data_IF_038030701189
#
_entry.id   IF_038030701189
#
_cell.length_a   1.000
_cell.length_b   1.000
_cell.length_c   1.000
_cell.angle_alpha   90.00
_cell.angle_beta   90.00
_cell.angle_gamma   90.00
#
_symmetry.space_group_name_H-M   'P 1'
#
loop_
_entity.id
_entity.type
_entity.pdbx_description
1 polymer ?
#
# COMPACT_ATOMS: atom_id res chain seq x y z
N UNK A 1 -9.87 -12.80 -30.70
CA UNK A 1 -9.94 -11.35 -30.61
C UNK A 1 -9.29 -11.24 -28.72
N UNK A 2 -7.50 -10.72 -29.67
CA UNK A 2 -7.11 -11.28 -28.27
C UNK A 2 -6.72 -9.55 -27.44
N UNK A 3 -6.94 -10.28 -25.62
CA UNK A 3 -7.11 -9.43 -24.56
C UNK A 3 -6.19 -9.51 -23.66
N UNK A 4 -4.88 -9.80 -23.92
CA UNK A 4 -3.77 -9.70 -23.22
C UNK A 4 -3.63 -8.74 -23.20
N UNK A 5 -3.80 -7.59 -21.89
CA UNK A 5 -3.05 -6.59 -21.76
C UNK A 5 -1.39 -6.26 -21.92
N UNK A 6 -0.86 -5.81 -22.70
CA UNK A 6 0.50 -5.94 -23.20
C UNK A 6 1.06 -5.99 -22.14
N UNK A 7 1.77 -6.86 -22.08
CA UNK A 7 3.44 -7.11 -21.57
C UNK A 7 4.12 -7.22 -23.09
N UNK A 8 4.25 -6.16 -23.17
CA UNK A 8 5.43 -6.34 -24.78
C UNK A 8 5.76 -7.64 -24.87
N UNK A 9 5.83 -8.69 -25.46
CA UNK A 9 6.59 -9.41 -25.98
C UNK A 9 8.01 -8.89 -26.03
N UNK A 10 9.10 -9.41 -25.40
CA UNK A 10 10.55 -8.80 -25.63
C UNK A 10 10.91 -8.73 -26.98
N UNK A 11 11.10 -7.76 -27.33
CA UNK A 11 11.55 -6.93 -28.38
C UNK A 11 12.82 -7.33 -29.21
N UNK A 12 13.44 -8.30 -27.69
CA UNK A 12 15.17 -8.36 -27.85
C UNK A 12 15.03 -10.05 -28.11
N UNK A 13 16.73 -10.40 -28.09
CA UNK A 13 16.68 -11.78 -28.29
C UNK A 13 16.54 -12.53 -27.02
N UNK A 14 15.82 -13.99 -26.98
CA UNK A 14 15.14 -14.34 -26.18
C UNK A 14 15.97 -15.89 -25.95
N UNK A 15 15.68 -16.57 -24.63
CA UNK A 15 15.81 -17.80 -24.73
C UNK A 15 15.17 -18.70 -23.51
N UNK A 16 14.77 -19.86 -23.98
CA UNK A 16 13.23 -20.50 -23.92
C UNK A 16 14.13 -21.55 -22.56
N UNK A 17 13.28 -21.37 -21.44
CA UNK A 17 13.45 -21.89 -20.03
C UNK A 17 12.98 -23.11 -20.36
N UNK A 18 13.36 -24.42 -20.45
CA UNK A 18 13.08 -25.47 -20.41
C UNK A 18 11.65 -26.17 -19.30
N UNK A 19 10.45 -26.73 -19.86
CA UNK A 19 9.76 -26.81 -19.25
C UNK A 19 9.70 -27.48 -17.99
N UNK A 20 9.38 -27.29 -16.56
CA UNK A 20 10.22 -27.99 -15.67
C UNK A 20 8.83 -28.71 -14.56
N UNK A 21 8.83 -29.23 -13.24
CA UNK A 21 7.73 -30.03 -12.60
C UNK A 21 8.41 -29.15 -11.12
N UNK A 22 7.28 -28.57 -10.75
CA UNK A 22 7.55 -27.81 -9.63
C UNK A 22 7.20 -28.45 -8.40
N UNK A 23 8.05 -28.21 -7.18
CA UNK A 23 7.46 -29.11 -6.26
C UNK A 23 5.98 -27.73 -5.48
N UNK A 24 5.05 -28.44 -5.05
CA UNK A 24 4.05 -28.00 -4.01
C UNK A 24 4.42 -27.72 -2.63
N UNK A 25 4.64 -26.61 -1.86
CA UNK A 25 5.01 -26.68 -0.87
C UNK A 25 4.41 -26.52 0.02
N UNK A 26 2.96 -26.06 0.14
CA UNK A 26 1.95 -25.92 1.12
C UNK A 26 1.06 -26.01 0.22
N UNK A 27 -0.29 -26.49 0.81
CA UNK A 27 -1.63 -26.24 -0.05
C UNK A 27 -2.37 -25.83 1.43
N UNK A 28 -3.41 -25.00 1.17
CA UNK A 28 -3.84 -24.12 2.09
C UNK A 28 -5.67 -23.58 2.19
N UNK A 29 -6.57 -23.16 2.26
CA UNK A 29 -7.42 -22.26 2.26
C UNK A 29 -7.74 -20.91 0.94
N UNK A 30 -6.43 -20.20 1.72
CA UNK A 30 -6.36 -19.00 1.43
C UNK A 30 -4.71 -18.79 1.90
N UNK A 31 -4.59 -18.14 0.24
CA UNK A 31 -2.85 -17.24 -0.17
C UNK A 31 -3.27 -16.18 0.26
N UNK A 32 -2.64 -15.16 1.02
CA UNK A 32 -1.99 -14.12 0.55
C UNK A 32 -0.96 -13.66 0.21
N UNK A 33 -0.98 -13.07 -1.16
CA UNK A 33 0.53 -12.40 -1.72
C UNK A 33 0.53 -10.99 -1.48
N UNK A 34 1.76 -11.00 -0.63
CA UNK A 34 1.81 -9.42 -0.10
C UNK A 34 1.99 -9.50 1.58
N UNK A 35 2.77 -9.33 2.19
CA UNK A 35 2.57 -8.54 3.71
C UNK A 35 2.43 -6.98 4.13
N UNK A 36 1.86 -6.52 3.32
CA UNK A 36 1.98 -4.80 3.33
C UNK A 36 0.61 -4.58 4.02
N UNK A 37 0.74 -3.50 4.75
CA UNK A 37 -0.85 -2.84 5.32
C UNK A 37 -1.98 -3.97 4.74
N UNK A 38 -2.26 -3.99 3.89
CA UNK A 38 -3.60 -4.85 3.53
C UNK A 38 -3.16 -6.51 3.54
N UNK A 39 -2.02 -6.55 3.36
CA UNK A 39 -1.83 -8.58 3.05
C UNK A 39 -1.71 -9.05 4.57
N UNK A 40 -1.35 -8.26 5.53
CA UNK A 40 -0.92 -8.85 6.77
C UNK A 40 -2.45 -8.67 7.39
N UNK A 41 -3.10 -7.86 7.52
CA UNK A 41 -4.56 -8.07 7.89
C UNK A 41 -5.34 -8.96 7.12
N UNK A 42 -4.96 -8.97 5.89
CA UNK A 42 -5.83 -10.32 5.29
C UNK A 42 -5.72 -11.40 5.72
N UNK A 43 -4.42 -11.48 5.93
CA UNK A 43 -3.98 -12.81 6.27
C UNK A 43 -5.13 -13.52 7.60
N UNK A 44 -4.53 -12.15 8.89
CA UNK A 44 -5.52 -12.20 10.31
C UNK A 44 -6.65 -12.74 10.02
N UNK A 45 -7.54 -11.68 9.03
CA UNK A 45 -9.13 -11.68 8.99
C UNK A 45 -9.21 -13.01 8.47
N UNK A 46 -8.59 -13.52 7.32
CA UNK A 46 -8.28 -15.04 7.03
C UNK A 46 -9.17 -16.72 8.03
N UNK A 47 -7.52 -15.92 8.90
CA UNK A 47 -7.33 -16.99 9.87
C UNK A 47 -8.72 -16.88 11.03
N UNK A 48 -8.91 -15.74 11.09
CA UNK A 48 -9.74 -15.56 12.24
C UNK A 48 -11.03 -16.33 11.93
N UNK A 49 -11.27 -16.07 10.55
CA UNK A 49 -12.80 -16.62 10.14
C UNK A 49 -12.44 -18.39 9.69
N UNK A 50 -11.37 -18.50 10.43
CA UNK A 50 -11.18 -20.27 10.74
C UNK A 50 -10.81 -20.91 9.26
N UNK A 51 -10.06 -19.90 8.19
CA UNK A 51 -9.71 -20.94 7.37
C UNK A 51 -8.13 -21.22 7.30
N UNK A 52 -7.12 -21.82 6.78
CA UNK A 52 -5.75 -22.14 6.61
C UNK A 52 -5.34 -21.18 5.79
N UNK A 53 -3.87 -20.16 6.27
CA UNK A 53 -3.41 -19.07 5.92
C UNK A 53 -2.32 -19.20 5.30
N UNK A 54 -1.71 -18.92 4.24
CA UNK A 54 -0.17 -19.03 4.07
C UNK A 54 0.09 -17.36 3.88
N UNK A 55 0.45 -16.91 4.33
CA UNK A 55 1.24 -15.24 4.14
C UNK A 55 2.95 -15.33 3.07
N UNK A 56 2.43 -14.57 1.82
CA UNK A 56 3.74 -14.91 1.08
C UNK A 56 3.95 -12.86 1.32
N UNK A 57 5.71 -13.03 1.62
CA UNK A 57 6.22 -12.01 1.66
C UNK A 57 7.55 -11.93 0.99
N UNK A 58 7.90 -10.83 -0.02
CA UNK A 58 9.04 -10.55 -0.50
C UNK A 58 10.34 -10.72 0.05
N UNK A 59 9.88 -9.47 1.25
CA UNK A 59 11.08 -9.26 2.37
C UNK A 59 11.00 -10.23 3.79
N UNK A 60 12.07 -9.60 4.40
CA UNK A 60 11.92 -10.44 5.55
C UNK A 60 11.51 -9.84 7.03
N UNK A 61 10.23 -8.70 6.75
CA UNK A 61 9.33 -8.22 7.62
C UNK A 61 8.32 -8.50 6.98
N UNK A 62 7.38 -7.65 7.17
CA UNK A 62 6.04 -7.35 7.08
C UNK A 62 5.70 -5.69 6.98
N UNK A 63 4.58 -5.29 6.34
CA UNK A 63 4.14 -3.77 6.34
C UNK A 63 4.67 -2.74 5.15
N UNK A 64 4.74 -3.48 4.14
CA UNK A 64 4.90 -2.87 2.79
C UNK A 64 5.76 -1.81 2.75
N UNK A 65 4.60 -0.83 2.04
CA UNK A 65 5.45 0.60 1.81
C UNK A 65 5.46 1.59 3.87
N UNK A 66 4.48 0.92 4.57
CA UNK A 66 5.03 1.41 5.92
C UNK A 66 6.37 1.69 6.60
N UNK A 67 6.78 -0.16 5.87
CA UNK A 67 8.11 -0.31 6.65
C UNK A 67 9.78 -0.26 5.58
N UNK A 68 9.14 -0.89 4.47
CA UNK A 68 10.23 -0.77 3.29
C UNK A 68 9.94 0.73 2.79
N UNK A 69 8.95 1.11 2.51
CA UNK A 69 8.99 2.93 2.01
C UNK A 69 9.02 3.46 3.16
N UNK A 70 8.95 3.40 4.33
CA UNK A 70 8.76 4.33 5.81
C UNK A 70 7.96 5.59 5.47
N UNK A 71 6.73 4.80 4.66
CA UNK A 71 5.56 6.01 4.14
C UNK A 71 4.58 6.39 5.45
N UNK A 72 5.11 7.38 5.99
CA UNK A 72 4.28 7.93 7.44
C UNK A 72 3.56 8.94 6.98
N UNK A 73 2.80 9.60 8.08
CA UNK A 73 1.79 8.75 9.17
C UNK A 73 1.09 7.90 8.41
N UNK A 74 0.24 6.75 9.06
CA UNK A 74 -0.76 6.11 9.14
C UNK A 74 -1.55 6.44 9.12
N UNK A 75 -2.21 7.06 7.45
CA UNK A 75 -3.62 8.70 7.57
C UNK A 75 -4.70 7.29 6.81
N UNK A 76 -5.65 8.00 7.32
CA UNK A 76 -6.54 8.13 8.15
C UNK A 76 -7.68 7.30 8.90
N UNK A 77 -7.56 7.25 10.23
CA UNK A 77 -8.40 6.75 10.99
C UNK A 77 -9.64 7.16 11.20
N UNK A 78 -9.42 8.81 11.41
CA UNK A 78 -10.62 9.70 11.59
C UNK A 78 -11.07 10.64 10.64
N UNK A 79 -11.64 10.94 10.47
CA UNK A 79 -12.22 11.91 9.53
C UNK A 79 -13.11 13.03 10.67
N UNK A 80 -13.20 14.35 10.33
CA UNK A 80 -13.97 15.40 11.73
C UNK A 80 -14.07 14.73 13.31
N UNK A 81 -13.07 14.17 13.74
CA UNK A 81 -13.07 13.74 14.35
C UNK A 81 -13.61 12.26 15.39
N UNK A 82 -14.02 11.89 14.08
CA UNK A 82 -14.89 10.70 14.31
C UNK A 82 -13.86 9.31 13.48
N UNK A 83 -14.06 8.23 14.06
CA UNK A 83 -13.26 7.11 13.84
C UNK A 83 -13.81 7.04 12.67
N UNK A 84 -12.98 6.12 10.97
CA UNK A 84 -14.23 5.67 9.87
C UNK A 84 -13.23 4.51 10.04
N UNK A 85 -12.18 4.22 11.07
CA UNK A 85 -11.74 2.23 10.56
C UNK A 85 -11.52 2.22 11.86
N UNK A 86 -12.05 0.41 11.65
CA UNK A 86 -12.07 -0.16 13.03
C UNK A 86 -11.75 -1.38 13.03
N UNK A 87 -11.90 -2.47 13.58
CA UNK A 87 -11.65 -3.84 13.64
C UNK A 87 -10.21 -3.96 13.88
N UNK A 88 -9.05 -5.07 13.27
CA UNK A 88 -8.09 -5.50 13.20
C UNK A 88 -7.25 -4.52 12.89
N UNK A 89 -7.28 -3.31 11.70
CA UNK A 89 -6.41 -2.31 11.70
C UNK A 89 -6.14 -1.27 13.66
N UNK A 90 -7.58 -0.89 13.67
CA UNK A 90 -7.56 -0.66 15.25
C UNK A 90 -6.69 -1.55 16.46
N UNK A 91 -6.99 -2.93 16.66
CA UNK A 91 -6.38 -3.55 17.05
C UNK A 91 -4.79 -3.37 17.23
N UNK A 92 -4.56 -3.29 15.88
CA UNK A 92 -3.16 -3.21 15.24
C UNK A 92 -2.43 -2.26 15.73
N UNK A 93 -2.80 -0.94 15.69
CA UNK A 93 -2.24 0.10 15.72
C UNK A 93 -2.40 0.48 17.45
N UNK A 94 -3.07 0.15 18.24
CA UNK A 94 -3.41 -0.19 19.92
C UNK A 94 -2.15 -0.99 20.05
N UNK A 95 -1.97 -2.13 19.93
CA UNK A 95 -0.69 -3.21 20.47
C UNK A 95 0.56 -2.45 19.89
N UNK A 96 0.42 -1.26 19.09
CA UNK A 96 2.31 -0.62 18.52
C UNK A 96 2.04 0.41 19.16
N UNK A 97 1.10 1.30 20.16
CA UNK A 97 0.93 2.32 20.82
C UNK A 97 1.18 1.68 22.23
N UNK A 98 0.64 0.33 22.46
CA UNK A 98 1.28 -0.14 24.11
C UNK A 98 2.33 -0.41 23.79
N UNK A 99 3.46 -0.98 22.72
CA UNK A 99 5.11 -1.06 22.51
C UNK A 99 5.47 0.13 22.63
N UNK A 100 4.97 1.17 22.56
CA UNK A 100 5.91 2.57 22.79
C UNK A 100 5.95 2.96 21.41
N UNK A 101 5.40 2.13 20.69
CA UNK A 101 6.02 2.37 19.06
C UNK A 101 4.95 3.21 17.69
N UNK A 102 3.52 4.20 18.31
CA UNK A 102 2.77 4.76 18.14
C UNK A 102 2.19 5.67 19.05
N UNK A 103 1.74 7.05 18.27
CA UNK A 103 0.73 7.66 18.98
C UNK A 103 -0.78 8.08 18.34
N UNK A 104 -1.76 7.12 19.26
CA UNK A 104 -3.03 7.35 18.66
C UNK A 104 -4.03 8.46 18.64
N UNK A 105 -4.15 9.11 19.69
CA UNK A 105 -4.97 9.89 20.60
C UNK A 105 -4.83 11.42 19.57
N UNK A 106 -4.51 11.54 18.23
CA UNK A 106 -4.85 12.62 17.71
C UNK A 106 -6.14 12.88 16.65
N UNK A 107 -6.69 13.23 17.01
CA UNK A 107 -7.83 14.35 16.38
C UNK A 107 -8.14 13.31 14.79
N UNK A 108 -6.58 14.32 14.31
CA UNK A 108 -6.65 13.96 12.62
C UNK A 108 -7.04 12.65 12.09
N UNK A 109 -6.74 11.81 13.23
CA UNK A 109 -6.58 10.21 12.91
C UNK A 109 -5.27 9.85 12.15
N UNK A 110 -4.45 10.51 12.07
CA UNK A 110 -3.00 10.47 11.17
C UNK A 110 -1.97 9.72 13.02
N UNK A 111 -1.55 8.61 12.33
CA UNK A 111 -1.12 7.67 13.80
C UNK A 111 0.62 7.70 12.86
N UNK A 112 1.26 8.85 14.23
CA UNK A 112 2.93 8.41 13.89
C UNK A 112 2.93 7.64 14.36
N UNK A 113 4.24 7.22 13.98
CA UNK A 113 4.74 5.41 14.33
C UNK A 113 6.02 5.34 14.06
N UNK A 114 6.56 4.41 14.59
CA UNK A 114 7.83 3.66 14.38
C UNK A 114 8.23 2.49 13.39
N UNK A 115 8.67 2.31 12.61
CA UNK A 115 8.47 1.15 11.22
C UNK A 115 9.48 -0.12 11.84
N UNK A 116 10.32 0.29 12.65
CA UNK A 116 10.62 -1.37 13.82
C UNK A 116 10.01 -2.04 14.61
N UNK A 117 9.15 -0.95 14.79
CA UNK A 117 7.68 -1.54 16.46
C UNK A 117 7.08 -2.16 15.28
N UNK A 118 6.56 -1.63 14.07
CA UNK A 118 5.19 -1.83 13.04
C UNK A 118 5.90 -3.62 12.86
N UNK A 119 7.27 -3.72 12.27
CA UNK A 119 7.82 -4.82 11.85
C UNK A 119 6.99 -6.01 12.72
N UNK A 120 7.71 -5.54 14.14
CA UNK A 120 7.61 -6.56 15.36
C UNK A 120 6.03 -6.93 15.64
N UNK A 121 5.51 -5.69 15.85
CA UNK A 121 4.04 -5.70 16.00
C UNK A 121 3.28 -6.40 14.96
N UNK A 122 3.00 -6.57 13.48
CA UNK A 122 2.75 -7.12 12.78
C UNK A 122 3.38 -8.48 12.28
N UNK A 123 4.34 -8.86 12.55
CA UNK A 123 4.29 -10.02 12.72
C UNK A 123 3.96 -10.41 13.94
N UNK A 124 3.90 -10.11 14.95
CA UNK A 124 3.48 -11.15 16.20
C UNK A 124 1.73 -10.99 16.13
N UNK A 125 1.05 -10.20 15.73
CA UNK A 125 -0.34 -10.10 15.36
C UNK A 125 -0.84 -11.45 14.15
N UNK A 126 0.21 -11.65 13.08
CA UNK A 126 0.04 -12.51 11.93
C UNK A 126 0.03 -14.21 12.69
N UNK A 127 1.31 -13.66 13.25
CA UNK A 127 1.60 -15.34 14.22
C UNK A 127 0.63 -15.96 15.41
N UNK A 128 -0.06 -14.55 16.12
CA UNK A 128 -0.71 -14.63 17.13
C UNK A 128 -2.36 -15.25 16.48
N UNK A 129 -2.42 -14.90 15.36
CA UNK A 129 -3.29 -16.02 14.59
C UNK A 129 -3.74 -16.66 14.23
N UNK A 130 -2.31 -17.72 14.19
CA UNK A 130 -2.17 -19.06 13.76
C UNK A 130 -1.92 -18.47 11.88
N UNK A 131 -1.49 -17.84 11.33
CA UNK A 131 -1.01 -17.72 10.10
C UNK A 131 0.19 -18.16 9.53
N UNK A 132 0.58 -19.07 8.62
CA UNK A 132 1.93 -19.45 8.24
C UNK A 132 2.45 -18.06 7.66
N UNK A 133 3.65 -17.74 7.57
CA UNK A 133 4.56 -16.81 6.98
C UNK A 133 5.45 -17.21 6.12
N UNK A 134 5.55 -17.46 4.74
CA UNK A 134 6.66 -17.09 3.85
C UNK A 134 7.59 -16.05 3.63
N UNK A 135 8.62 -15.83 3.94
CA UNK A 135 9.41 -14.38 3.75
C UNK A 135 10.32 -15.14 2.50
N UNK A 136 11.02 -13.79 2.19
CA UNK A 136 11.47 -13.89 1.15
C UNK A 136 11.43 -14.54 -0.31
N UNK A 137 10.29 -14.51 -0.54
CA UNK A 137 9.02 -15.28 -1.44
C UNK A 137 8.28 -14.48 -2.27
N UNK A 138 8.62 -14.44 -3.87
CA UNK A 138 8.46 -13.92 -4.84
C UNK A 138 6.69 -14.21 -5.58
N UNK A 139 6.09 -13.51 -5.91
CA UNK A 139 4.93 -14.41 -6.59
C UNK A 139 5.58 -13.80 -7.77
N UNK A 140 5.49 -14.99 -8.59
CA UNK A 140 6.30 -15.24 -10.09
C UNK A 140 4.75 -15.40 -11.19
N UNK A 141 4.21 -15.89 -11.11
CA UNK A 141 3.08 -16.33 -12.03
C UNK A 141 1.89 -17.00 -11.12
N UNK A 142 0.72 -17.16 -11.52
CA UNK A 142 -0.59 -18.19 -10.97
C UNK A 142 -0.64 -19.23 -12.06
N UNK A 143 -1.04 -20.34 -11.84
CA UNK A 143 -1.55 -21.74 -12.68
C UNK A 143 -3.51 -21.41 -12.71
N UNK A 144 -4.12 -21.53 -14.00
CA UNK A 144 -5.26 -21.44 -13.96
C UNK A 144 -5.74 -22.57 -14.06
N UNK A 145 -7.22 -23.24 -13.35
CA UNK A 145 -7.43 -24.61 -13.78
C UNK A 145 -7.92 -24.68 -15.54
N UNK A 146 -7.99 -25.65 -16.11
CA UNK A 146 -7.28 -26.03 -17.67
C UNK A 146 -8.44 -25.76 -18.02
N UNK A 147 -9.75 -25.70 -17.45
CA UNK A 147 -11.66 -25.52 -17.62
C UNK A 147 -12.13 -24.48 -17.32
N UNK A 148 -11.43 -23.50 -16.33
CA UNK A 148 -11.91 -22.31 -15.74
C UNK A 148 -10.82 -21.53 -15.69
N UNK A 149 -10.30 -20.34 -16.80
CA UNK A 149 -9.33 -19.58 -16.92
C UNK A 149 -9.79 -18.59 -15.78
N UNK A 150 -10.34 -17.87 -15.19
CA UNK A 150 -10.44 -16.99 -14.22
C UNK A 150 -10.63 -18.02 -12.45
N UNK A 151 -10.25 -19.11 -12.45
CA UNK A 151 -9.72 -20.29 -11.41
C UNK A 151 -8.74 -20.10 -11.30
N UNK A 152 -7.75 -19.76 -10.06
CA UNK A 152 -6.68 -20.30 -9.95
C UNK A 152 -6.68 -21.32 -9.01
N UNK A 153 -5.68 -22.35 -9.33
CA UNK A 153 -5.07 -23.40 -8.56
C UNK A 153 -3.94 -23.42 -7.96
N UNK A 154 -3.34 -22.43 -8.14
CA UNK A 154 -1.64 -22.58 -7.74
C UNK A 154 -1.29 -21.04 -7.96
N UNK A 155 -0.56 -20.65 -6.96
CA UNK A 155 0.85 -19.24 -7.37
C UNK A 155 1.66 -20.01 -7.38
N UNK A 156 2.81 -19.56 -8.13
CA UNK A 156 4.18 -19.54 -8.48
C UNK A 156 4.97 -18.49 -7.82
N UNK A 157 5.78 -19.02 -6.57
CA UNK A 157 6.68 -18.26 -6.24
C UNK A 157 8.25 -18.43 -6.81
N UNK A 158 9.59 -17.41 -6.60
CA UNK A 158 10.48 -17.75 -6.74
C UNK A 158 11.28 -17.42 -5.39
N UNK A 159 11.94 -18.46 -4.53
CA UNK A 159 12.50 -18.41 -3.47
C UNK A 159 14.01 -18.89 -3.75
N UNK A 160 14.80 -18.74 -2.09
CA UNK A 160 16.34 -19.16 -2.11
C UNK A 160 16.28 -20.27 -2.45
N UNK A 161 15.19 -21.48 -2.38
CA UNK A 161 15.11 -22.62 -2.49
C UNK A 161 14.78 -23.58 -4.18
N UNK A 162 14.53 -21.81 -4.43
CA UNK A 162 14.39 -22.46 -6.09
C UNK A 162 12.91 -22.13 -6.29
N UNK A 163 12.35 -22.16 -7.58
CA UNK A 163 10.77 -21.88 -7.66
C UNK A 163 10.03 -23.17 -7.48
N UNK A 164 9.07 -22.79 -6.31
CA UNK A 164 7.78 -23.87 -6.54
C UNK A 164 6.30 -23.11 -6.38
N UNK A 165 5.26 -23.87 -6.30
CA UNK A 165 3.58 -23.47 -6.25
C UNK A 165 3.53 -23.72 -5.16
N UNK A 166 2.68 -22.90 -4.03
CA UNK A 166 1.30 -22.82 -3.36
C UNK A 166 0.15 -23.28 -4.35
N UNK A 167 -0.86 -24.19 -3.32
CA UNK A 167 -1.93 -24.73 -3.58
C UNK A 167 -2.61 -24.02 -2.68
N UNK A 168 -3.88 -23.48 -3.62
CA UNK A 168 -5.19 -22.57 -3.01
C UNK A 168 -6.46 -23.22 -3.32
N UNK A 169 -7.72 -22.64 -2.38
CA UNK A 169 -8.69 -22.67 -2.69
C UNK A 169 -9.02 -21.18 -3.15
N UNK A 170 -8.41 -20.12 -2.68
CA UNK A 170 -8.97 -18.67 -2.62
C UNK A 170 -7.66 -17.94 -2.55
N UNK A 171 -7.70 -16.98 -3.44
CA UNK A 171 -5.94 -16.18 -3.36
C UNK A 171 -6.12 -14.31 -3.19
N UNK A 172 -5.62 -13.84 -2.35
CA UNK A 172 -5.74 -12.51 -1.90
C UNK A 172 -4.50 -11.49 -2.55
N UNK A 173 -4.62 -10.82 -3.55
CA UNK A 173 -3.39 -10.01 -4.17
C UNK A 173 -3.19 -8.62 -3.41
N UNK A 174 -2.38 -8.98 -2.63
CA UNK A 174 -1.91 -7.90 -1.79
C UNK A 174 -0.50 -7.17 -2.30
N UNK A 175 0.31 -7.56 -3.39
CA UNK A 175 1.38 -7.58 -3.63
C UNK A 175 1.80 -6.08 -3.63
N UNK A 176 0.36 -5.08 -4.06
CA UNK A 176 0.69 -3.74 -4.21
C UNK A 176 0.91 -3.19 -5.51
N UNK A 177 1.31 -4.06 -6.34
CA UNK A 177 1.78 -3.75 -7.60
C UNK A 177 0.69 -4.53 -8.60
N UNK A 178 0.14 -5.62 -8.22
CA UNK A 178 -1.11 -6.76 -8.60
C UNK A 178 0.03 -7.85 -9.88
N UNK A 179 1.29 -8.19 -8.98
CA UNK A 179 2.09 -8.58 -9.28
C UNK A 179 1.78 -10.42 -9.64
N UNK A 180 0.41 -10.78 -8.60
CA UNK A 180 -0.37 -12.03 -9.32
C UNK A 180 -1.22 -11.62 -10.13
N UNK A 181 -2.14 -10.57 -10.01
CA UNK A 181 -3.71 -10.65 -11.29
C UNK A 181 -2.19 -10.07 -12.60
N UNK A 182 -1.35 -9.49 -12.78
CA UNK A 182 -0.41 -9.32 -14.07
C UNK A 182 -0.02 -10.24 -14.33
N UNK A 183 0.02 -11.56 -13.71
CA UNK A 183 0.79 -13.06 -14.28
C UNK A 183 -0.28 -13.91 -14.86
N UNK A 184 -1.54 -13.45 -14.95
CA UNK A 184 -2.65 -14.55 -14.78
C UNK A 184 -3.65 -13.55 -16.45
N UNK A 185 -4.49 -14.41 -16.48
CA UNK A 185 -5.83 -13.84 -17.44
C UNK A 185 -6.50 -13.20 -17.03
N UNK A 186 -6.60 -12.89 -15.53
CA UNK A 186 -7.41 -11.69 -14.93
C UNK A 186 -6.90 -10.22 -15.66
N UNK A 187 -7.86 -9.43 -15.72
CA UNK A 187 -8.01 -8.48 -16.39
C UNK A 187 -7.43 -7.05 -15.37
N UNK A 188 -6.38 -6.79 -15.86
CA UNK A 188 -5.74 -5.81 -15.00
C UNK A 188 -4.81 -4.34 -16.24
N UNK A 189 -4.91 -3.26 -15.67
CA UNK A 189 -4.00 -2.64 -16.54
C UNK A 189 -3.69 -1.13 -15.54
N UNK A 190 -2.02 -0.69 -16.40
CA UNK A 190 -1.86 0.73 -15.91
C UNK A 190 -2.53 1.67 -15.84
N UNK A 191 -2.49 1.88 -14.45
CA UNK A 191 -3.79 3.01 -13.84
C UNK A 191 -3.61 4.39 -14.37
N UNK A 192 -2.71 4.75 -15.38
CA UNK A 192 -2.52 6.27 -16.03
C UNK A 192 -3.09 5.73 -17.51
N UNK A 193 -3.30 4.63 -17.59
CA UNK A 193 -3.93 4.80 -19.37
C UNK A 193 -4.66 5.23 -19.78
N UNK A 194 -5.96 5.98 -18.41
CA UNK A 194 -6.70 6.93 -18.85
C UNK A 194 -6.70 8.33 -18.26
N UNK A 195 -5.22 8.73 -18.08
CA UNK A 195 -4.93 10.09 -17.93
C UNK A 195 -3.67 10.29 -18.16
N UNK A 196 -3.48 11.09 -19.87
CA UNK A 196 -1.86 11.41 -20.50
C UNK A 196 -0.59 10.87 -19.72
N UNK A 197 -0.75 9.51 -19.38
CA UNK A 197 0.45 8.65 -20.06
C UNK A 197 1.24 8.85 -18.47
N UNK A 198 0.71 9.85 -17.05
CA UNK A 198 1.98 10.17 -16.45
C UNK A 198 1.31 9.08 -15.22
N UNK A 199 2.07 8.31 -14.06
CA UNK A 199 1.68 8.06 -13.02
C UNK A 199 2.45 8.70 -12.27
N UNK A 200 1.78 8.71 -10.59
CA UNK A 200 2.14 9.68 -9.61
C UNK A 200 3.80 9.50 -9.33
N UNK A 201 4.76 10.39 -9.05
CA UNK A 201 6.01 10.25 -8.72
C UNK A 201 6.43 9.11 -7.47
N UNK A 202 7.31 8.49 -7.53
CA UNK A 202 7.64 7.91 -6.46
C UNK A 202 8.61 8.74 -5.30
N UNK A 203 8.71 8.51 -4.45
CA UNK A 203 9.79 9.51 -3.30
C UNK A 203 10.41 8.02 -2.21
N UNK A 204 12.21 8.57 -2.19
CA UNK A 204 12.48 7.98 -1.05
C UNK A 204 12.45 8.85 0.45
N UNK A 205 12.04 7.80 0.97
CA UNK A 205 11.80 8.81 2.43
C UNK A 205 13.47 8.25 3.31
N UNK A 206 13.23 9.47 4.23
CA UNK A 206 14.68 9.34 5.13
C UNK A 206 14.67 9.77 6.39
N UNK A 207 15.02 9.38 7.33
CA UNK A 207 15.24 9.72 8.44
C UNK A 207 16.70 10.26 9.22
N UNK A 208 16.00 11.62 9.81
CA UNK A 208 17.32 12.28 10.51
C UNK A 208 17.09 12.43 12.20
N UNK A 209 18.09 12.25 12.77
CA UNK A 209 18.24 12.44 13.88
C UNK A 209 19.22 13.79 14.54
N UNK A 210 19.01 13.98 15.67
CA UNK A 210 19.62 15.34 16.03
C UNK A 210 19.17 16.71 15.36
N UNK A 211 17.78 17.04 15.27
CA UNK A 211 16.93 18.01 14.73
C UNK A 211 16.60 18.31 15.63
N UNK A 212 16.46 20.03 16.15
CA UNK A 212 16.39 21.14 16.76
C UNK A 212 14.34 20.99 16.27
N UNK A 213 13.63 20.18 16.53
CA UNK A 213 12.17 20.51 16.02
C UNK A 213 11.46 21.44 16.19
N UNK A 214 11.70 22.13 17.43
CA UNK A 214 11.04 23.56 18.27
C UNK A 214 11.46 24.65 16.92
N UNK A 215 13.00 24.91 16.27
CA UNK A 215 12.86 25.57 15.15
C UNK A 215 12.11 25.21 13.97
N UNK A 216 11.52 24.44 13.73
CA UNK A 216 10.89 24.01 12.48
C UNK A 216 9.55 25.21 12.48
N UNK A 217 9.03 25.76 11.04
CA UNK A 217 7.97 26.03 10.78
C UNK A 217 7.30 24.93 10.69
N UNK A 218 6.23 25.00 11.36
CA UNK A 218 4.99 23.82 10.43
C UNK A 218 3.75 24.59 10.09
N UNK A 219 3.39 24.39 8.84
CA UNK A 219 1.50 24.45 9.09
C UNK A 219 0.79 23.41 9.30
N UNK A 220 -0.11 24.17 10.63
CA UNK A 220 -0.84 22.87 11.07
C UNK A 220 -2.60 23.35 10.59
N UNK A 221 -3.12 22.45 9.61
CA UNK A 221 -4.83 22.11 9.64
C UNK A 221 -5.47 22.36 11.47
N UNK A 222 -6.47 22.90 11.01
CA UNK A 222 -7.36 22.38 12.51
C UNK A 222 -7.63 21.74 13.41
N UNK A 223 -7.49 20.06 12.66
CA UNK A 223 -7.15 19.10 12.89
C UNK A 223 -6.56 18.93 13.56
N UNK A 224 -5.12 19.55 13.77
CA UNK A 224 -4.09 19.17 14.18
C UNK A 224 -3.13 18.18 13.45
N UNK A 225 -3.55 18.53 11.91
CA UNK A 225 -2.49 17.75 10.59
C UNK A 225 -1.32 18.96 10.44
N UNK A 226 -0.22 18.27 10.74
CA UNK A 226 0.51 18.98 10.00
C UNK A 226 1.04 18.54 9.18
N UNK A 227 1.19 19.80 7.88
CA UNK A 227 1.06 19.53 6.24
C UNK A 227 2.36 20.07 5.59
N UNK A 228 2.68 20.81 6.06
CA UNK A 228 4.19 21.52 4.85
C UNK A 228 5.19 22.58 6.04
N UNK A 229 6.59 22.52 5.70
CA UNK A 229 7.48 23.02 6.37
C UNK A 229 7.67 24.43 5.07
N UNK A 230 7.54 25.44 5.61
CA UNK A 230 7.80 26.42 4.53
C UNK A 230 8.90 26.97 4.35
N UNK A 231 9.58 26.88 5.49
CA UNK A 231 11.14 27.50 5.48
C UNK A 231 12.08 26.50 4.98
N UNK A 232 11.99 24.73 4.91
CA UNK A 232 12.38 23.73 4.04
C UNK A 232 12.18 24.10 2.85
N UNK A 233 10.67 24.16 2.32
CA UNK A 233 10.49 24.46 1.11
C UNK A 233 11.27 25.44 0.06
N UNK A 234 11.52 26.69 0.81
CA UNK A 234 11.86 27.67 0.07
C UNK A 234 13.65 27.50 -0.05
N UNK A 235 14.61 26.50 0.92
CA UNK A 235 15.57 26.01 0.50
C UNK A 235 15.66 25.20 -0.49
N UNK A 236 14.85 24.04 -0.83
CA UNK A 236 14.98 23.33 -1.64
C UNK A 236 14.72 23.81 -3.22
N UNK A 237 13.67 24.77 -3.12
CA UNK A 237 13.51 25.66 -4.05
C UNK A 237 14.74 26.42 -4.85
N UNK A 238 15.34 27.29 -4.30
CA UNK A 238 16.26 27.76 -4.35
C UNK A 238 17.50 27.16 -4.98
N UNK A 239 17.72 25.73 -4.41
CA UNK A 239 18.50 24.66 -4.67
C UNK A 239 18.23 24.09 -6.54
N UNK A 240 16.58 23.88 -6.63
CA UNK A 240 16.33 24.41 -7.68
C UNK A 240 16.51 24.80 -8.72
N UNK A 241 16.20 26.33 -8.65
CA UNK A 241 17.01 27.04 -9.07
C UNK A 241 17.76 27.43 -9.57
N UNK A 242 19.14 26.63 -9.01
CA UNK A 242 20.38 27.07 -8.64
C UNK A 242 21.03 25.54 -9.42
N UNK A 243 20.24 24.68 -9.50
CA UNK A 243 20.45 23.70 -10.41
C UNK A 243 21.42 22.31 -9.51
N UNK A 244 21.21 22.63 -7.87
CA UNK A 244 21.97 21.98 -7.12
C UNK A 244 21.16 20.44 -6.65
N UNK A 245 19.93 20.93 -6.69
CA UNK A 245 18.22 19.66 -7.28
C UNK A 245 17.88 19.79 -8.52
N UNK A 246 17.44 18.56 -8.71
CA UNK A 246 16.78 18.04 -9.86
C UNK A 246 15.25 18.78 -9.73
N UNK A 247 14.83 17.64 -8.29
CA UNK A 247 13.25 18.63 -7.82
C UNK A 247 13.39 18.06 -6.53
N UNK A 248 12.10 18.60 -6.03
CA UNK A 248 11.24 17.83 -4.73
C UNK A 248 9.67 18.22 -4.32
N UNK A 249 9.22 17.25 -3.37
CA UNK A 249 8.04 17.72 -3.02
C UNK A 249 7.51 18.00 -1.59
N UNK A 250 6.61 18.52 -1.16
CA UNK A 250 6.59 18.72 0.37
C UNK A 250 7.52 20.09 0.11
N UNK A 251 8.45 19.98 1.51
CA UNK A 251 8.53 18.81 1.72
C UNK A 251 7.99 18.95 3.37
N UNK A 252 7.47 17.02 3.74
CA UNK A 252 7.14 16.96 5.37
C UNK A 252 8.16 16.34 6.15
N UNK A 253 8.57 17.19 6.92
CA UNK A 253 9.58 16.83 8.21
C UNK A 253 9.60 16.35 9.45
N UNK A 254 8.57 16.95 9.72
CA UNK A 254 7.34 16.62 11.05
C UNK A 254 6.52 16.17 10.75
N UNK A 255 5.75 15.79 10.02
CA UNK A 255 4.47 15.44 10.11
C UNK A 255 4.14 13.65 10.75
N UNK A 256 4.40 13.25 11.86
CA UNK A 256 4.60 12.37 12.70
C UNK A 256 4.68 11.18 12.18
N UNK A 257 6.00 10.61 11.56
CA UNK A 257 6.35 9.61 11.33
C UNK A 257 7.33 9.20 12.17
N UNK A 258 7.31 10.40 13.24
CA UNK A 258 8.76 9.47 14.32
C UNK A 258 7.58 10.09 15.68
N UNK A 259 8.31 9.49 16.90
CA UNK A 259 7.90 9.05 18.08
C UNK A 259 8.82 9.50 18.79
N UNK A 260 9.99 9.94 18.63
CA UNK A 260 11.23 10.34 19.37
C UNK A 260 11.57 11.74 19.26
N UNK A 261 11.59 12.71 20.32
CA UNK A 261 12.45 14.20 20.43
C UNK A 261 13.72 13.76 19.32
N UNK A 262 13.83 14.97 18.35
CA UNK A 262 15.26 15.13 17.67
C UNK A 262 14.93 14.12 16.47
N UNK A 263 13.90 13.39 16.33
CA UNK A 263 14.21 12.58 15.19
C UNK A 263 12.56 12.91 13.91
N UNK A 264 13.29 13.06 12.62
CA UNK A 264 12.32 13.49 12.12
C UNK A 264 12.13 13.05 10.68
N UNK A 265 11.03 12.36 10.17
CA UNK A 265 10.98 11.51 8.74
C UNK A 265 10.38 12.21 7.76
N UNK A 266 11.59 12.32 6.63
CA UNK A 266 11.05 13.61 5.67
C UNK A 266 10.64 12.84 4.46
N UNK A 267 9.90 13.45 3.92
CA UNK A 267 8.98 13.37 2.61
C UNK A 267 9.41 14.06 1.77
N UNK A 268 10.65 14.22 0.96
CA UNK A 268 10.60 15.49 -0.22
C UNK A 268 10.97 15.04 -1.07
N UNK A 269 12.15 13.65 -1.93
CA UNK A 269 12.52 13.45 -2.63
C UNK A 269 11.16 13.07 -3.50
N UNK A 270 11.58 13.32 -5.44
CA UNK A 270 10.33 13.17 -6.07
C UNK A 270 11.17 12.37 -7.60
N UNK A 271 10.55 11.39 -8.28
CA UNK A 271 11.27 10.71 -9.22
C UNK A 271 9.74 10.61 -10.20
N UNK A 272 9.64 10.49 -11.38
CA UNK A 272 8.33 9.68 -12.33
C UNK A 272 9.06 8.36 -12.96
N UNK A 273 8.22 7.99 -13.22
CA UNK A 273 8.72 6.94 -13.92
C UNK A 273 7.35 5.03 -13.61
N UNK A 274 7.53 3.91 -14.20
CA UNK A 274 7.14 3.26 -13.71
C UNK A 274 7.71 1.79 -12.63
N UNK A 275 6.79 1.92 -11.71
CA UNK A 275 7.49 0.95 -10.68
C UNK A 275 7.19 -0.24 -11.08
N UNK A 276 6.55 -1.00 -12.28
CA UNK A 276 6.67 -2.44 -12.38
C UNK A 276 7.56 -2.72 -13.29
N UNK A 277 8.25 -1.43 -13.54
CA UNK A 277 9.58 -1.63 -14.48
C UNK A 277 11.12 -1.77 -13.76
N UNK A 278 11.97 -2.54 -13.93
CA UNK A 278 13.17 -2.89 -13.16
C UNK A 278 13.93 -2.21 -13.49
N UNK A 279 13.97 -1.42 -14.68
CA UNK A 279 14.86 -0.30 -14.68
C UNK A 279 14.86 1.21 -14.15
N UNK A 280 13.19 1.62 -14.52
CA UNK A 280 12.64 2.64 -14.06
C UNK A 280 13.08 2.66 -12.34
N UNK A 281 12.32 1.69 -11.89
CA UNK A 281 12.70 1.29 -10.15
C UNK A 281 13.72 1.28 -10.23
N UNK A 282 14.80 1.11 -10.48
CA UNK A 282 16.50 0.81 -10.38
C UNK A 282 17.16 2.05 -9.98
N UNK A 283 16.50 3.03 -11.74
CA UNK A 283 16.94 4.34 -11.38
C UNK A 283 16.42 5.36 -10.67
N UNK A 284 15.14 5.19 -10.18
CA UNK A 284 15.03 5.40 -8.96
C UNK A 284 15.50 5.50 -7.39
N UNK A 285 15.40 4.26 -7.21
CA UNK A 285 16.24 3.91 -6.16
C UNK A 285 17.78 4.41 -6.02
N UNK A 286 18.17 4.72 -7.11
CA UNK A 286 20.06 5.61 -7.21
C UNK A 286 19.72 6.91 -7.39
N UNK A 287 19.20 7.99 -7.77
CA UNK A 287 18.47 8.97 -8.06
C UNK A 287 18.17 9.34 -6.99
N UNK A 288 17.77 9.21 -6.43
CA UNK A 288 16.94 9.72 -4.83
C UNK A 288 17.46 9.18 -3.63
N UNK A 289 18.49 8.20 -4.19
CA UNK A 289 19.33 8.13 -3.01
C UNK A 289 20.67 9.19 -2.79
N UNK A 290 20.98 9.12 -3.58
CA UNK A 290 22.05 10.58 -4.14
C UNK A 290 21.35 11.87 -3.33
N UNK A 291 19.98 12.36 -3.93
CA UNK A 291 19.56 13.64 -3.76
C UNK A 291 19.23 13.30 -2.02
N UNK A 292 18.95 12.56 -1.39
CA UNK A 292 18.98 12.40 0.10
C UNK A 292 20.41 13.09 0.67
N UNK A 293 21.34 12.85 0.24
CA UNK A 293 22.69 13.45 0.52
C UNK A 293 22.63 14.99 0.38
N UNK A 294 22.48 15.29 -1.04
CA UNK A 294 22.24 16.61 -1.45
C UNK A 294 21.44 17.75 -0.60
N UNK A 295 20.18 16.95 -0.30
CA UNK A 295 19.19 17.47 1.04
C UNK A 295 19.44 17.87 2.53
N UNK A 296 20.04 16.95 3.13
CA UNK A 296 20.47 16.76 4.02
C UNK A 296 21.72 17.97 3.85
N UNK A 297 22.80 18.12 3.12
CA UNK A 297 23.76 19.04 2.86
C UNK A 297 22.90 20.43 2.79
N UNK A 298 22.34 20.93 2.42
CA UNK A 298 21.50 22.08 1.70
C UNK A 298 20.76 21.95 3.31
N UNK A 299 20.39 21.35 4.22
CA UNK A 299 19.28 21.72 5.17
C UNK A 299 20.33 22.36 6.11
N UNK A 300 21.65 21.27 6.13
CA UNK A 300 22.53 21.95 7.63
C UNK A 300 23.36 23.20 7.10
N UNK A 301 23.55 23.87 5.56
CA UNK A 301 24.03 25.09 5.39
C UNK A 301 23.20 26.12 5.78
N UNK A 302 21.30 25.79 5.20
CA UNK A 302 20.57 26.77 5.38
C UNK A 302 19.82 26.51 6.40
N UNK A 303 19.54 25.73 7.44
CA UNK A 303 18.74 25.77 8.30
C UNK A 303 19.16 25.67 9.71
N UNK A 304 19.26 26.62 11.07
CA UNK A 304 19.82 26.15 12.41
C UNK A 304 18.90 25.04 12.70
N UNK A 305 18.19 24.24 12.91
CA UNK A 305 17.32 23.11 13.37
C UNK A 305 18.41 21.78 12.75
N UNK A 306 19.18 22.17 11.94
CA UNK A 306 19.57 20.94 11.01
C UNK A 306 21.23 20.86 11.29
N UNK A 307 21.50 21.89 11.63
CA UNK A 307 22.68 22.11 12.23
C UNK A 307 23.75 20.99 12.83
N UNK A 308 23.33 20.36 13.38
CA UNK A 308 23.77 18.75 14.19
C UNK A 308 23.23 17.63 14.24
N UNK A 309 22.54 18.00 12.60
CA UNK A 309 21.39 16.86 12.16
C UNK A 309 22.86 15.43 11.54
N UNK A 310 22.05 14.18 11.63
CA UNK A 310 22.61 12.93 11.03
C UNK A 310 21.64 12.13 10.40
N UNK A 311 22.18 11.43 9.45
CA UNK A 311 21.17 10.30 8.35
C UNK A 311 21.46 9.24 9.66
N UNK A 312 19.92 8.76 9.97
CA UNK A 312 19.79 7.86 10.68
C UNK A 312 19.21 6.61 9.57
N UNK A 313 18.50 6.69 8.76
CA UNK A 313 18.70 5.94 7.44
C UNK A 313 17.89 6.48 6.64
N UNK A 314 17.88 5.49 5.33
CA UNK A 314 16.95 5.88 4.09
C UNK A 314 15.90 4.17 3.99
N UNK A 315 14.84 4.47 3.14
CA UNK A 315 13.88 3.53 3.17
C UNK A 315 14.91 2.53 2.49
N UNK A 316 14.63 1.15 3.02
CA UNK A 316 14.66 -0.37 2.18
C UNK A 316 14.27 0.00 0.70
N UNK A 317 13.43 0.86 0.58
CA UNK A 317 12.82 0.77 -0.86
C UNK A 317 12.05 2.13 -1.27
N UNK A 318 11.83 2.93 -2.47
CA UNK A 318 11.47 3.71 -2.67
C UNK A 318 10.02 3.61 -2.34
N UNK A 319 9.07 4.57 -1.53
CA UNK A 319 7.49 4.47 -1.72
C UNK A 319 6.98 4.85 -3.18
N UNK A 320 6.39 3.72 -3.81
CA UNK A 320 4.96 4.16 -4.78
C UNK A 320 3.47 4.02 -4.26
N UNK A 321 3.47 5.37 -5.13
CA UNK A 321 1.90 5.59 -5.19
C UNK A 321 0.94 4.75 -5.88
N UNK A 322 1.67 4.67 -6.64
CA UNK A 322 0.59 4.17 -8.12
C UNK A 322 0.84 3.68 -8.73
N UNK A 323 0.89 2.44 -9.98
CA UNK A 323 1.07 1.24 -10.35
C UNK A 323 -0.60 0.96 -11.23
N UNK A 324 -0.86 -0.68 -11.60
CA UNK A 324 -1.19 -1.13 -11.84
C UNK A 324 -2.96 -1.22 -11.26
N UNK A 325 -4.23 -1.21 -11.87
CA UNK A 325 -5.25 -1.72 -10.81
C UNK A 325 -5.76 -2.49 -11.80
N UNK A 326 -6.51 -3.46 -10.95
CA UNK A 326 -7.56 -4.63 -11.49
C UNK A 326 -8.94 -3.94 -12.54
N UNK A 327 -9.36 -4.07 -13.32
CA UNK A 327 -10.81 -4.21 -13.86
C UNK A 327 -11.50 -5.16 -13.39
N UNK A 328 -12.23 -4.14 -12.54
CA UNK A 328 -13.20 -4.93 -11.25
C UNK A 328 -14.68 -4.77 -11.58
N UNK A 329 -15.63 -5.65 -10.93
CA UNK A 329 -16.50 -5.76 -10.72
C UNK A 329 -17.63 -4.11 -10.69
N UNK A 330 -17.00 -3.47 -9.97
CA UNK A 330 -17.02 -1.80 -10.20
C UNK A 330 -15.84 -1.55 -9.63
N UNK A 331 -15.69 -0.43 -11.18
CA UNK A 331 -14.49 1.03 -10.62
C UNK A 331 -14.92 1.94 -9.91
N UNK A 332 -14.46 2.31 -8.75
CA UNK A 332 -14.45 3.50 -7.71
C UNK A 332 -14.33 4.87 -8.35
N UNK A 333 -15.32 5.40 -8.71
CA UNK A 333 -14.59 7.30 -9.29
C UNK A 333 -14.47 8.11 -8.04
N UNK A 334 -14.11 9.13 -8.97
CA UNK A 334 -14.26 10.30 -7.91
C UNK A 334 -15.12 10.82 -7.96
N UNK A 335 -16.38 10.64 -8.34
CA UNK A 335 -17.33 11.10 -8.23
C UNK A 335 -18.21 10.74 -6.71
N UNK A 336 -17.71 8.90 -6.67
CA UNK A 336 -18.31 8.35 -5.55
C UNK A 336 -17.28 8.96 -4.23
N UNK A 337 -16.17 9.36 -4.44
CA UNK A 337 -15.48 9.63 -3.36
C UNK A 337 -15.89 11.38 -2.77
N UNK A 338 -16.23 12.06 -3.50
CA UNK A 338 -16.75 13.42 -3.47
C UNK A 338 -17.51 13.58 -3.08
N UNK A 339 -18.86 12.42 -3.90
CA UNK A 339 -20.35 12.67 -3.09
C UNK A 339 -20.33 11.79 -2.23
N UNK A 340 -19.40 11.28 -1.46
CA UNK A 340 -19.50 10.48 0.22
C UNK A 340 -20.84 9.10 -0.96
N UNK A 341 -20.37 8.78 -1.77
CA UNK A 341 -21.31 7.46 -1.70
C UNK A 341 -21.52 6.34 -0.85
N UNK A 342 -22.67 5.87 -0.69
CA UNK A 342 -22.80 4.56 -0.07
C UNK A 342 -23.28 3.69 -1.13
N UNK A 343 -23.19 2.57 -0.60
CA UNK A 343 -23.09 1.24 -1.20
C UNK A 343 -23.35 -0.19 -0.49
N UNK A 344 -24.84 -0.34 -0.81
CA UNK A 344 -25.03 -1.91 0.19
C UNK A 344 -23.71 -2.98 0.24
N UNK A 345 -23.47 -3.56 -0.29
CA UNK A 345 -21.82 -4.05 -0.41
C UNK A 345 -20.52 -2.66 -0.11
N UNK A 346 -20.67 -1.81 0.89
CA UNK A 346 -19.70 -0.96 1.13
C UNK A 346 -19.19 -1.58 2.74
N UNK A 347 -17.83 -2.38 2.34
CA UNK A 347 -17.02 -3.04 3.22
C UNK A 347 -15.95 -2.22 3.46
N UNK A 348 -15.64 -1.09 3.73
CA UNK A 348 -14.37 -0.04 4.15
C UNK A 348 -15.25 1.00 3.93
N UNK A 349 -14.78 2.46 5.15
CA UNK A 349 -14.76 3.99 4.85
C UNK A 349 -13.48 4.72 4.49
N UNK A 350 -14.08 5.53 3.57
CA UNK A 350 -12.56 6.54 3.03
C UNK A 350 -12.67 7.35 3.93
N UNK A 351 -11.52 8.39 4.06
CA UNK A 351 -11.72 9.81 4.76
C UNK A 351 -10.43 10.76 4.41
N UNK A 352 -9.91 10.13 3.13
CA UNK A 352 -8.05 11.26 2.68
C UNK A 352 -8.86 12.00 1.62
N UNK A 353 -8.79 13.23 1.47
CA UNK A 353 -8.96 14.03 0.63
C UNK A 353 -8.47 13.50 -0.76
N UNK A 354 -8.77 13.86 -1.87
CA UNK A 354 -8.38 13.09 -2.90
C UNK A 354 -7.05 14.10 -3.15
N UNK A 355 -5.37 13.24 -3.47
CA UNK A 355 -4.05 14.13 -3.01
C UNK A 355 -3.85 13.16 -4.31
N UNK A 356 -3.75 14.07 -5.06
CA UNK A 356 -2.83 13.80 -6.87
C UNK A 356 -1.51 14.60 -6.37
N UNK A 357 -0.19 13.76 -6.50
CA UNK A 357 0.99 14.29 -6.72
C UNK A 357 1.46 14.47 -8.31
N UNK A 358 1.74 15.51 -8.67
CA UNK A 358 2.21 15.19 -9.89
C UNK A 358 3.45 15.96 -10.12
N UNK A 359 4.19 15.55 -11.46
CA UNK A 359 5.43 15.48 -11.68
C UNK A 359 6.16 16.62 -12.11
N UNK A 360 6.04 17.53 -11.45
CA UNK A 360 6.49 19.37 -11.46
C UNK A 360 6.50 19.57 -9.76
N UNK A 361 6.66 18.40 -9.16
CA UNK A 361 6.17 18.79 -7.73
C UNK A 361 4.61 19.45 -7.65
N UNK A 362 3.81 20.05 -7.78
CA UNK A 362 2.38 20.26 -8.03
C UNK A 362 1.71 19.15 -7.18
N UNK A 363 0.88 19.57 -6.97
CA UNK A 363 -0.25 18.72 -5.80
C UNK A 363 -1.83 19.48 -6.25
N UNK A 364 -2.75 18.27 -6.30
CA UNK A 364 -3.97 18.70 -6.36
C UNK A 364 -4.37 18.36 -5.17
N UNK A 365 -5.40 18.52 -4.73
CA UNK A 365 -6.13 18.33 -3.16
C UNK A 365 -7.70 18.86 -3.39
N UNK A 366 -8.04 17.62 -3.24
CA UNK A 366 -9.63 17.69 -2.98
C UNK A 366 -10.13 17.49 -1.76
N UNK A 367 -10.76 18.12 -0.70
CA UNK A 367 -11.25 17.46 0.68
C UNK A 367 -12.60 17.38 0.25
N UNK A 368 -12.63 15.96 1.19
CA UNK A 368 -13.82 15.55 1.57
C UNK A 368 -14.60 15.58 2.98
N UNK A 369 -15.77 15.90 3.38
CA UNK A 369 -16.45 16.49 4.31
C UNK A 369 -17.16 15.38 4.86
N UNK A 370 -17.55 14.57 3.52
CA UNK A 370 -17.81 12.71 5.13
C UNK A 370 -17.64 12.04 4.36
N UNK A 371 -17.85 10.63 5.26
CA UNK A 371 -17.08 9.64 4.42
C UNK A 371 -17.92 8.72 3.43
N UNK A 372 -16.59 8.09 2.52
CA UNK A 372 -17.51 7.44 1.27
C UNK A 372 -16.96 5.99 1.48
N UNK A 373 -18.09 5.16 1.37
CA UNK A 373 -17.84 3.74 0.88
C UNK A 373 -16.79 2.85 -0.21
N UNK A 374 -16.52 2.40 0.21
CA UNK A 374 -15.66 1.45 -0.70
C UNK A 374 -16.72 0.20 -1.44
N UNK A 375 -16.82 -0.04 -2.33
CA UNK A 375 -18.01 -1.47 -2.41
C UNK A 375 -16.99 -2.68 -2.40
N UNK A 376 -17.62 -3.91 -2.00
CA UNK A 376 -16.96 -5.17 -2.33
C UNK A 376 -16.64 -5.07 -3.84
N UNK A 377 -17.26 -5.12 -4.71
CA UNK A 377 -17.46 -5.67 -6.04
C UNK A 377 -15.98 -4.54 -6.45
N UNK A 378 -15.03 -3.73 -6.13
CA UNK A 378 -13.98 -2.72 -6.54
C UNK A 378 -13.15 -3.99 -5.78
N UNK A 379 -12.80 -4.77 -4.64
CA UNK A 379 -12.01 -5.54 -4.72
C UNK A 379 -11.85 -7.32 -5.84
N UNK A 380 -12.97 -7.63 -6.72
CA UNK A 380 -13.13 -8.48 -7.11
C UNK A 380 -12.90 -8.13 -8.79
N UNK A 381 -11.65 -8.89 -9.24
CA UNK A 381 -11.49 -8.66 -10.79
C UNK A 381 -12.36 -9.26 -12.36
N UNK A 382 -12.80 -8.91 -12.72
CA UNK A 382 -13.70 -9.47 -13.58
C UNK A 382 -13.61 -10.48 -14.08
N UNK A 383 -14.90 -11.76 -14.08
CA UNK A 383 -14.22 -12.77 -14.53
C UNK A 383 -13.34 -14.17 -13.29
N UNK A 384 -13.57 -13.45 -12.52
CA UNK A 384 -12.65 -13.94 -11.49
C UNK A 384 -13.92 -15.11 -10.64
N UNK A 385 -13.03 -16.31 -10.59
CA UNK A 385 -14.01 -17.08 -9.20
C UNK A 385 -13.31 -17.27 -7.95
N UNK A 386 -11.75 -17.13 -7.74
CA UNK A 386 -11.28 -17.07 -6.47
C UNK A 386 -10.12 -16.33 -6.09
N UNK A 387 -9.65 -15.46 -6.90
CA UNK A 387 -8.97 -14.16 -6.68
C UNK A 387 -9.74 -12.79 -6.41
N UNK A 388 -9.07 -12.25 -5.11
CA UNK A 388 -9.08 -11.00 -4.54
C UNK A 388 -8.32 -9.86 -4.49
N UNK A 389 -8.39 -8.69 -4.73
CA UNK A 389 -7.20 -7.77 -4.41
C UNK A 389 -7.69 -7.16 -3.17
N UNK A 390 -6.03 -6.42 -2.49
CA UNK A 390 -6.63 -5.24 -1.44
C UNK A 390 -5.11 -4.69 -1.79
N UNK A 391 -5.86 -3.33 -1.37
CA UNK A 391 -4.75 -2.36 -1.19
C UNK A 391 -4.31 -1.29 -2.65
N UNK A 392 -3.08 -1.39 -3.04
CA UNK A 392 -2.64 -0.43 -4.40
C UNK A 392 -3.31 -0.79 -5.81
N UNK A 393 -3.83 -2.00 -5.85
CA UNK A 393 -4.51 -2.69 -6.93
C UNK A 393 -6.09 -2.44 -7.05
N UNK A 394 -6.98 -2.22 -6.15
CA UNK A 394 -8.43 -2.02 -6.12
C UNK A 394 -8.53 -1.21 -7.33
N UNK A 395 -9.71 -1.48 -7.87
CA UNK A 395 -10.52 -1.33 -9.60
C UNK A 395 -10.92 0.27 -8.59
N UNK A 396 -10.21 1.35 -9.39
CA UNK A 396 -10.40 2.33 -8.95
C UNK A 396 -9.89 3.68 -10.57
N UNK A 397 -10.30 4.42 -10.01
CA UNK A 397 -10.22 5.84 -11.18
C UNK A 397 -8.67 6.25 -10.32
N UNK A 398 -8.39 7.28 -11.04
CA UNK A 398 -6.56 7.55 -10.75
C UNK A 398 -7.15 8.97 -9.53
N UNK A 399 -8.60 9.45 -9.81
CA UNK A 399 -9.11 10.18 -8.67
C UNK A 399 -9.69 9.90 -7.49
N UNK A 400 -10.02 8.48 -7.70
CA UNK A 400 -10.59 8.11 -6.60
C UNK A 400 -9.10 7.00 -5.71
N UNK A 401 -8.30 6.54 -6.34
CA UNK A 401 -7.49 5.76 -5.93
C UNK A 401 -6.59 6.96 -5.11
N UNK A 402 -6.23 8.23 -5.71
CA UNK A 402 -5.56 9.17 -4.65
C UNK A 402 -6.02 9.56 -3.59
N UNK A 403 -7.25 8.86 -3.21
CA UNK A 403 -7.87 8.74 -1.99
C UNK A 403 -7.94 7.83 -0.68
N UNK A 404 -8.54 6.28 -1.47
CA UNK A 404 -8.27 5.25 -1.04
C UNK A 404 -6.78 4.54 -0.47
N UNK A 405 -5.64 4.77 -1.61
CA UNK A 405 -4.42 4.18 -1.58
C UNK A 405 -3.90 4.38 0.02
N UNK A 406 -4.46 5.27 0.76
CA UNK A 406 -3.69 5.48 1.95
C UNK A 406 -3.88 3.84 3.58
N UNK A 407 -3.01 3.94 4.16
CA UNK A 407 -2.37 2.98 4.58
C UNK A 407 -3.66 2.74 5.85
N UNK A 408 -4.42 3.15 6.24
CA UNK A 408 -5.69 2.55 7.10
C UNK A 408 -6.93 2.24 6.21
N UNK A 409 -6.85 2.82 5.01
CA UNK A 409 -7.90 2.59 4.06
C UNK A 409 -7.53 1.24 3.39
N UNK A 410 -6.41 1.06 3.60
CA UNK A 410 -5.69 -0.45 2.52
C UNK A 410 -5.67 -1.62 3.25
N UNK A 411 -5.21 -1.11 4.85
CA UNK A 411 -6.07 -2.45 6.13
C UNK A 411 -7.13 -2.84 6.07
N UNK A 412 -7.86 -1.70 6.30
CA UNK A 412 -9.75 -2.20 6.28
C UNK A 412 -10.09 -2.66 4.93
N UNK A 413 -9.56 -2.69 3.49
CA UNK A 413 -9.94 -3.19 2.53
C UNK A 413 -8.80 -4.64 2.24
N UNK A 414 -7.88 -5.10 3.75
CA UNK A 414 -7.53 -6.16 3.98
C UNK A 414 -8.07 -7.01 4.68
N UNK A 415 -8.89 -6.68 5.90
CA UNK A 415 -9.85 -7.31 6.58
C UNK A 415 -10.94 -7.78 5.65
N UNK A 416 -11.63 -6.51 4.95
CA UNK A 416 -12.54 -7.41 4.11
C UNK A 416 -12.16 -8.47 2.84
N UNK A 417 -11.35 -8.15 2.24
CA UNK A 417 -10.73 -8.99 1.25
C UNK A 417 -10.45 -10.25 1.86
N UNK A 418 -9.34 -10.65 3.10
CA UNK A 418 -9.44 -11.47 3.44
C UNK A 418 -10.58 -12.40 4.22
N UNK A 419 -11.24 -11.80 4.92
CA UNK A 419 -13.24 -12.39 5.48
C UNK A 419 -13.24 -12.92 4.24
N UNK A 420 -13.75 -12.23 3.13
CA UNK A 420 -14.68 -12.72 2.04
C UNK A 420 -13.97 -14.08 1.49
N UNK A 421 -12.36 -14.08 1.28
CA UNK A 421 -11.82 -15.03 0.67
C UNK A 421 -12.19 -16.41 1.66
N UNK A 422 -12.18 -16.17 2.91
CA UNK A 422 -12.16 -17.30 4.20
C UNK A 422 -13.94 -17.84 3.61
N UNK A 423 -14.84 -16.82 3.55
CA UNK A 423 -16.05 -16.76 4.01
C UNK A 423 -16.33 -18.18 2.03
N UNK A 424 -15.54 -17.66 1.02
CA UNK A 424 -15.61 -18.28 -0.34
C UNK A 424 -14.88 -19.86 0.15
N UNK A 425 -13.89 -19.48 0.30
CA UNK A 425 -13.34 -21.48 0.68
C UNK A 425 -13.95 -22.02 1.57
N UNK A 426 -15.03 -22.04 2.71
CA UNK A 426 -15.74 -22.41 3.32
C UNK A 426 -16.97 -22.88 2.44
N UNK A 427 -17.56 -22.10 1.88
CA UNK A 427 -18.46 -21.97 0.93
C UNK A 427 -18.89 -23.25 -0.71
N UNK A 428 -17.69 -22.80 -0.61
CA UNK A 428 -17.12 -22.90 -1.81
C UNK A 428 -17.99 -22.20 -3.49
N UNK A 429 -18.18 -21.10 -2.79
CA UNK A 429 -18.96 -19.92 -3.75
C UNK A 429 -17.38 -19.19 -4.08
N UNK A 430 -17.68 -18.60 -5.33
CA UNK A 430 -17.16 -18.25 -6.05
C UNK A 430 -17.23 -16.38 -5.59
N UNK A 431 -15.94 -15.77 -5.60
CA UNK A 431 -15.59 -14.56 -5.20
C UNK A 431 -16.69 -13.09 -5.65
N UNK A 432 -16.70 -13.43 -7.19
CA UNK A 432 -17.91 -12.74 -8.05
C UNK A 432 -19.44 -12.98 -7.89
N UNK A 433 -20.06 -14.50 -7.28
CA UNK A 433 -20.60 -14.28 -6.54
C UNK A 433 -21.18 -13.87 -5.43
N UNK A 434 -20.33 -13.98 -4.28
CA UNK A 434 -20.66 -13.86 -3.04
C UNK A 434 -21.13 -12.68 -2.82
N UNK A 435 -22.27 -12.65 -1.81
CA UNK A 435 -23.00 -11.38 -1.76
C UNK A 435 -21.86 -10.25 -0.83
N UNK A 436 -22.14 -8.83 -1.36
CA UNK A 436 -20.51 -8.39 -0.34
C UNK A 436 -21.78 -7.62 0.55
N UNK A 437 -23.27 -7.74 0.44
CA UNK A 437 -24.19 -7.17 1.93
C UNK A 437 -23.12 -8.12 2.93
N UNK A 438 -23.72 -9.68 3.06
CA UNK A 438 -23.34 -10.39 3.70
C UNK A 438 -21.97 -10.60 4.52
N UNK A 439 -20.97 -9.82 3.27
CA UNK A 439 -19.66 -9.48 3.72
C UNK A 439 -19.59 -8.53 4.77
N UNK A 440 -20.29 -7.40 4.44
CA UNK A 440 -20.09 -6.06 5.30
C UNK A 440 -21.02 -6.62 6.56
N UNK A 441 -21.76 -7.49 6.66
CA UNK A 441 -22.72 -7.56 7.77
C UNK A 441 -21.73 -8.19 8.97
N UNK A 442 -20.59 -8.95 8.77
CA UNK A 442 -20.07 -10.04 9.13
C UNK A 442 -18.54 -8.68 9.31
N UNK A 443 -18.23 -7.89 8.65
CA UNK A 443 -17.67 -7.25 9.34
C UNK A 443 -17.60 -6.29 10.25
N UNK A 444 -19.15 -6.10 10.06
CA UNK A 444 -19.28 -5.29 11.58
C UNK A 444 -19.84 -5.99 12.88
N UNK A 445 -20.24 -7.10 12.78
CA UNK A 445 -19.95 -7.86 14.12
C UNK A 445 -18.56 -8.33 14.59
N UNK A 446 -17.55 -8.26 13.52
CA UNK A 446 -16.33 -8.60 13.82
C UNK A 446 -15.52 -7.28 14.43
N UNK A 447 -16.21 -6.09 14.18
CA UNK A 447 -15.84 -4.50 14.98
C UNK A 447 -15.26 -4.28 13.81
N UNK A 448 -15.68 -3.97 12.73
CA UNK A 448 -15.39 -3.11 11.44
C UNK A 448 -16.00 -2.10 11.06
N UNK A 449 -15.75 -1.00 11.08
CA UNK A 449 -16.87 0.27 11.04
C UNK A 449 -16.58 0.50 9.35
N UNK A 450 -17.84 0.39 8.59
CA UNK A 450 -17.89 0.03 7.07
C UNK A 450 -19.53 0.44 6.86
#
# INVERSE_FOLDING_TARGET
MDHNGDVESPTGPFVMEPARRLPVRAEVDVVVCGGGPSGFIAAVAAARAGASVLLLERYGFLGGMATAGMVGPLSKFNLGGERIVGGIPVEFITAMHAAGGAIIDLPSGNIPYNAETYKLTAQRLVRGAGVEMLMHAYVVGGIAAPDEPGRLTHVIIETKSGREAVAARQFVDCTGTGDLVARTSLPSEMRNRRANGELQPMSLFFRLGGVDTGRLKVLMAEDGTKYANPDLRGILAAAVAAGELRNFGGPWAVHGSTIRPGEVSVNATRITGNATDVADLTRAELTLREEVGVMIDLFRRHHPAFAGCYLLDTAPQVGIRETRCIKGLYTLSGEDVLGARSFPDGVALGGHPVDLHRADSSQDVKFITAPYRVPYRALVPEGSCNVLVAGGTLSATREAFASVRVQAQCMALGQAAGLAAAMCAQSGEWVSRLDGAAVRERLAADGAIV
#
